data_IF_004957751807
#
_entry.id   IF_004957751807
#
_cell.length_a   1.000
_cell.length_b   1.000
_cell.length_c   1.000
_cell.angle_alpha   90.00
_cell.angle_beta   90.00
_cell.angle_gamma   90.00
#
_symmetry.space_group_name_H-M   'P 1'
#
loop_
_entity.id
_entity.type
_entity.pdbx_description
1 polymer ?
#
# COMPACT_ATOMS: atom_id res chain seq x y z
N UNK A 1 30.17 -24.02 13.08
CA UNK A 1 29.49 -25.05 12.65
C UNK A 1 28.42 -25.27 12.53
N UNK A 2 27.94 -24.14 14.31
CA UNK A 2 26.08 -24.00 14.14
C UNK A 2 25.82 -21.66 13.66
N UNK A 3 26.52 -21.47 13.77
CA UNK A 3 26.78 -20.19 12.79
C UNK A 3 25.99 -20.55 11.31
N UNK A 4 27.22 -21.27 10.85
CA UNK A 4 26.98 -21.43 9.26
C UNK A 4 25.44 -22.60 9.35
N UNK A 5 25.45 -23.72 9.78
CA UNK A 5 24.17 -24.34 9.99
C UNK A 5 22.77 -23.50 10.00
N UNK A 6 22.74 -22.25 10.94
CA UNK A 6 21.94 -21.39 11.20
C UNK A 6 22.01 -20.44 9.66
N UNK A 7 22.91 -19.58 9.00
CA UNK A 7 22.94 -18.91 8.29
C UNK A 7 22.60 -19.72 7.03
N UNK A 8 22.78 -21.51 6.65
CA UNK A 8 22.09 -21.53 5.60
C UNK A 8 20.61 -22.16 5.84
N UNK A 9 20.01 -22.43 7.06
CA UNK A 9 18.77 -23.12 7.20
C UNK A 9 18.01 -21.18 6.95
N UNK A 10 18.37 -20.29 7.72
CA UNK A 10 17.63 -19.04 7.10
C UNK A 10 17.54 -18.85 5.85
N UNK A 11 18.46 -19.21 5.08
CA UNK A 11 18.88 -18.66 3.95
C UNK A 11 17.65 -19.75 2.44
N UNK A 12 17.53 -21.03 3.18
CA UNK A 12 16.69 -22.01 2.76
C UNK A 12 15.39 -22.35 3.06
N UNK A 13 15.02 -21.70 4.22
CA UNK A 13 13.57 -21.84 4.71
C UNK A 13 13.50 -20.44 4.98
N UNK A 14 13.68 -19.58 4.87
CA UNK A 14 13.30 -17.99 5.17
C UNK A 14 12.71 -17.92 4.17
N UNK A 15 11.35 -17.06 4.19
CA UNK A 15 9.98 -17.06 3.17
C UNK A 15 10.14 -14.96 3.48
N UNK A 16 9.81 -14.40 2.24
CA UNK A 16 9.48 -13.21 2.06
C UNK A 16 8.75 -12.69 1.15
N UNK A 17 7.51 -12.22 1.65
CA UNK A 17 6.25 -11.91 1.63
C UNK A 17 6.21 -10.15 1.04
N UNK A 18 6.07 -9.37 0.06
CA UNK A 18 5.68 -7.89 -0.10
C UNK A 18 4.15 -8.18 -0.50
N UNK A 19 3.07 -6.98 0.38
CA UNK A 19 2.02 -6.71 0.15
C UNK A 19 1.58 -5.52 -0.15
N UNK A 20 0.79 -5.00 -0.85
CA UNK A 20 0.21 -3.78 -0.23
C UNK A 20 -1.14 -3.57 0.36
N UNK A 21 -1.71 -3.66 1.06
CA UNK A 21 -2.78 -3.46 1.95
C UNK A 21 -3.41 -1.70 2.08
N UNK A 22 -4.53 -1.71 1.59
CA UNK A 22 -5.27 -0.73 1.66
C UNK A 22 -6.00 -0.45 2.89
N UNK A 23 -6.43 0.70 3.79
CA UNK A 23 -7.07 0.50 5.25
C UNK A 23 -8.27 -0.18 4.52
N UNK A 24 -8.89 -1.03 6.29
CA UNK A 24 -9.85 -2.46 6.51
C UNK A 24 -9.83 -3.29 5.35
N UNK A 25 -8.43 -3.36 4.61
CA UNK A 25 -7.99 -4.69 4.36
C UNK A 25 -7.38 -6.08 5.00
N UNK A 26 -7.88 -7.13 4.40
CA UNK A 26 -6.80 -8.11 5.15
C UNK A 26 -5.85 -8.80 4.60
N UNK A 27 -5.21 -9.44 5.01
CA UNK A 27 -3.71 -10.10 4.32
C UNK A 27 -3.40 -11.25 5.61
N UNK A 28 -4.14 -12.86 4.90
CA UNK A 28 -4.10 -13.81 5.79
C UNK A 28 -2.53 -14.80 4.97
N UNK A 29 -1.70 -15.18 6.45
CA UNK A 29 -1.04 -16.12 6.05
C UNK A 29 -1.04 -17.22 6.22
N UNK A 30 -0.99 -18.29 5.26
CA UNK A 30 -1.13 -19.57 5.45
C UNK A 30 0.07 -20.71 5.81
N UNK A 31 -0.46 -21.68 6.74
CA UNK A 31 0.29 -22.39 6.50
C UNK A 31 0.32 -23.15 5.22
N UNK A 32 1.35 -24.58 4.85
CA UNK A 32 1.86 -25.14 3.74
C UNK A 32 0.38 -26.14 4.21
N UNK A 33 -0.54 -26.60 4.91
CA UNK A 33 -1.31 -26.94 4.79
C UNK A 33 -2.75 -26.43 4.31
N UNK A 34 -2.38 -24.80 4.23
CA UNK A 34 -3.53 -23.83 3.64
C UNK A 34 -4.46 -23.57 4.83
N UNK A 35 -4.14 -23.97 6.30
CA UNK A 35 -4.56 -23.10 7.35
C UNK A 35 -4.45 -21.41 7.62
N UNK A 36 -5.31 -20.83 7.97
CA UNK A 36 -5.16 -19.20 8.57
C UNK A 36 -4.32 -19.81 9.81
N UNK A 37 -3.05 -19.49 9.77
CA UNK A 37 -2.10 -18.83 10.66
C UNK A 37 -2.27 -17.42 11.67
N UNK A 38 -2.12 -16.48 10.44
CA UNK A 38 -2.29 -15.37 11.13
C UNK A 38 -3.03 -14.23 10.10
N UNK A 39 -4.12 -13.50 10.54
CA UNK A 39 -4.71 -12.52 10.30
C UNK A 39 -4.40 -11.07 10.49
N UNK A 40 -3.40 -10.30 9.51
CA UNK A 40 -3.13 -9.12 9.67
C UNK A 40 -4.47 -7.93 8.81
N UNK A 41 -4.84 -7.06 9.30
CA UNK A 41 -5.71 -5.93 8.97
C UNK A 41 -5.18 -4.89 8.80
N UNK A 42 -4.96 -4.27 7.96
CA UNK A 42 -4.76 -2.80 7.90
C UNK A 42 -5.29 -2.05 8.68
N UNK A 43 -5.73 -1.21 9.71
CA UNK A 43 -6.84 -0.28 10.67
C UNK A 43 -6.45 1.54 9.80
N UNK A 44 -5.06 1.47 10.07
CA UNK A 44 -4.92 2.98 9.46
C UNK A 44 -3.37 3.13 8.62
N UNK A 45 -3.26 3.71 7.33
CA UNK A 45 -1.70 4.18 7.44
C UNK A 45 -2.08 5.65 7.08
N UNK A 46 -1.04 6.31 7.57
CA UNK A 46 -0.47 7.58 7.45
C UNK A 46 0.50 7.83 6.92
N UNK A 47 0.73 9.23 6.30
CA UNK A 47 1.90 9.55 5.27
C UNK A 47 2.62 10.83 6.39
N UNK A 48 3.27 10.87 6.98
CA UNK A 48 3.55 12.23 7.53
C UNK A 48 4.11 12.69 6.48
N UNK A 49 4.17 14.18 6.58
CA UNK A 49 4.70 15.12 5.31
C UNK A 49 5.51 16.06 6.22
N UNK A 50 6.98 16.35 5.64
CA UNK A 50 7.78 18.03 6.16
C UNK A 50 6.81 19.00 5.55
N UNK A 51 7.20 20.26 5.97
CA UNK A 51 6.46 21.53 5.59
C UNK A 51 6.96 21.62 4.24
N UNK A 52 7.56 21.35 2.96
CA UNK A 52 7.49 21.19 2.10
C UNK A 52 6.82 20.24 1.39
N UNK A 53 6.13 19.63 1.75
CA UNK A 53 4.65 18.17 1.21
C UNK A 53 5.59 17.04 1.01
N UNK A 54 6.92 16.85 1.19
CA UNK A 54 7.82 15.45 1.23
C UNK A 54 7.42 14.65 2.13
N UNK A 55 7.36 13.08 1.88
CA UNK A 55 7.07 12.34 2.68
C UNK A 55 8.05 11.96 3.95
N UNK A 56 7.75 11.66 4.86
CA UNK A 56 9.10 12.17 5.68
C UNK A 56 9.11 10.63 6.54
N UNK A 57 7.45 10.36 7.18
CA UNK A 57 7.62 8.73 7.50
C UNK A 57 6.05 8.12 7.52
N UNK A 58 6.36 7.25 7.24
CA UNK A 58 5.24 6.53 7.11
C UNK A 58 4.99 5.54 8.66
N UNK A 59 3.60 5.58 8.77
CA UNK A 59 2.71 4.46 9.53
C UNK A 59 1.57 3.75 9.83
N UNK A 60 1.66 2.06 9.66
CA UNK A 60 0.89 1.61 9.48
C UNK A 60 0.12 1.02 11.57
N UNK A 61 -1.56 1.11 11.37
CA UNK A 61 -1.88 0.61 12.44
C UNK A 61 -2.12 -0.92 12.43
N UNK A 62 -1.91 -2.00 12.42
CA UNK A 62 -2.52 -3.45 11.92
C UNK A 62 -2.84 -3.85 13.36
N UNK A 63 -4.39 -4.83 13.35
CA UNK A 63 -4.81 -5.77 13.92
C UNK A 63 -4.67 -6.75 13.48
N UNK A 64 -4.06 -7.63 14.15
CA UNK A 64 -3.54 -9.27 14.18
C UNK A 64 -4.78 -10.00 14.90
N UNK A 65 -5.06 -11.13 13.95
CA UNK A 65 -5.84 -12.06 15.02
C UNK A 65 -5.97 -13.00 16.25
N UNK A 66 -4.91 -12.51 16.48
CA UNK A 66 -4.72 -13.23 17.65
C UNK A 66 -3.96 -12.55 18.80
N UNK A 67 -4.16 -11.10 18.86
CA UNK A 67 -3.88 -9.82 19.50
C UNK A 67 -4.84 -8.73 19.73
N UNK A 68 -5.66 -8.43 20.67
CA UNK A 68 -6.18 -8.01 21.36
C UNK A 68 -6.27 -5.89 20.74
N UNK A 69 -5.06 -6.00 21.06
CA UNK A 69 -4.22 -4.36 20.98
C UNK A 69 -3.85 -4.59 19.49
N UNK A 70 -4.32 -3.55 18.89
CA UNK A 70 -3.35 -3.06 17.39
C UNK A 70 -2.15 -2.80 17.77
N UNK A 71 -0.92 -2.73 16.24
CA UNK A 71 0.16 -2.85 16.85
C UNK A 71 0.79 -1.71 15.75
N UNK A 72 1.13 -0.62 16.17
CA UNK A 72 1.49 0.10 15.49
C UNK A 72 3.57 -0.03 14.83
N UNK A 73 3.65 0.00 13.63
CA UNK A 73 4.68 -0.22 12.58
C UNK A 73 5.34 1.03 11.85
N UNK A 74 6.46 1.58 11.62
CA UNK A 74 6.71 2.82 11.22
C UNK A 74 8.22 2.56 10.34
N UNK A 75 8.84 2.77 9.41
CA UNK A 75 10.04 3.05 8.73
C UNK A 75 11.07 2.58 9.84
N UNK A 76 11.95 1.79 10.18
CA UNK A 76 12.81 1.15 11.14
C UNK A 76 11.99 1.09 12.22
N UNK A 77 10.87 0.87 12.61
CA UNK A 77 10.42 0.17 13.66
C UNK A 77 9.50 -1.12 13.41
N UNK A 78 9.88 -1.99 12.80
CA UNK A 78 9.23 -3.47 12.42
C UNK A 78 8.64 -4.03 14.21
N UNK A 79 7.50 -4.49 13.61
CA UNK A 79 6.59 -5.60 14.11
C UNK A 79 7.22 -6.97 14.40
N UNK A 80 7.71 -7.15 15.68
CA UNK A 80 8.14 -9.20 15.34
C UNK A 80 7.04 -9.64 16.40
N UNK A 81 6.43 -10.49 15.70
CA UNK A 81 5.58 -11.15 16.05
C UNK A 81 5.39 -12.94 16.22
N UNK A 82 5.75 -13.99 16.49
CA UNK A 82 5.96 -15.11 16.31
C UNK A 82 6.87 -15.56 15.21
N UNK A 83 7.80 -14.82 15.13
CA UNK A 83 9.07 -15.01 14.29
C UNK A 83 8.68 -14.88 12.92
N UNK A 84 7.60 -14.10 12.83
CA UNK A 84 7.70 -12.98 11.41
C UNK A 84 7.76 -11.62 12.20
N UNK A 85 8.34 -11.17 11.55
CA UNK A 85 9.21 -9.78 11.01
C UNK A 85 8.09 -9.01 10.13
N UNK A 86 7.56 -7.83 10.51
CA UNK A 86 7.09 -7.68 9.84
C UNK A 86 7.38 -5.68 9.83
N UNK A 87 7.24 -4.99 8.40
CA UNK A 87 8.49 -4.26 7.96
C UNK A 87 7.35 -3.04 7.09
N UNK A 88 7.55 -2.01 7.43
CA UNK A 88 6.58 -0.50 6.60
C UNK A 88 7.90 -0.38 5.28
N UNK A 89 7.60 -1.11 4.38
CA UNK A 89 8.61 -0.81 3.14
C UNK A 89 8.54 -0.65 2.40
N UNK A 90 7.32 0.07 1.71
CA UNK A 90 7.16 1.03 0.92
C UNK A 90 5.42 1.52 0.78
N UNK A 91 4.83 2.44 -0.13
CA UNK A 91 3.72 2.50 -0.16
C UNK A 91 3.07 3.08 -1.68
N UNK A 92 1.62 2.93 -1.35
CA UNK A 92 1.47 3.22 -3.31
C UNK A 92 -0.25 3.56 -3.07
N UNK A 93 -0.69 4.07 -3.87
CA UNK A 93 -2.01 4.78 -3.75
C UNK A 93 -3.21 3.63 -4.76
N UNK A 94 -3.86 3.14 -3.83
CA UNK A 94 -4.70 1.78 -4.16
C UNK A 94 -6.03 2.36 -5.19
N UNK A 95 -6.78 3.55 -4.14
CA UNK A 95 -7.76 3.55 -5.14
C UNK A 95 -7.79 5.13 -5.09
N UNK A 96 -9.34 5.51 -5.80
CA UNK A 96 -9.52 7.29 -5.79
C UNK A 96 -11.19 7.19 -5.62
N UNK A 97 -11.66 8.07 -4.85
CA UNK A 97 -12.87 7.84 -5.04
C UNK A 97 -13.53 9.15 -6.06
N UNK A 98 -14.36 9.04 -6.74
CA UNK A 98 -14.90 9.88 -7.58
C UNK A 98 -16.16 9.90 -7.80
N UNK A 99 -17.07 10.80 -7.83
CA UNK A 99 -18.21 11.53 -8.44
C UNK A 99 -18.43 12.12 -9.75
N UNK A 100 -19.15 11.75 -10.61
CA UNK A 100 -19.76 11.86 -11.72
C UNK A 100 -20.87 12.33 -11.74
N UNK A 101 -21.36 13.91 -11.77
CA UNK A 101 -22.50 14.40 -11.70
C UNK A 101 -23.11 14.35 -10.61
N UNK A 102 -24.43 13.38 -10.40
CA UNK A 102 -25.18 13.37 -9.09
C UNK A 102 -25.09 11.78 -9.19
N UNK A 103 -23.84 10.76 -9.51
CA UNK A 103 -24.06 9.66 -8.67
C UNK A 103 -22.94 9.83 -7.25
N UNK A 104 -23.58 8.63 -6.70
CA UNK A 104 -23.06 8.16 -5.30
C UNK A 104 -21.41 8.26 -5.74
N UNK A 105 -20.32 8.31 -4.57
CA UNK A 105 -18.99 8.62 -4.92
C UNK A 105 -18.82 6.64 -5.18
N UNK A 106 -17.83 6.61 -6.11
CA UNK A 106 -17.32 5.23 -6.91
C UNK A 106 -15.91 5.13 -6.30
N UNK A 107 -15.69 4.18 -5.59
CA UNK A 107 -14.67 4.26 -5.29
C UNK A 107 -13.57 3.35 -6.19
N UNK A 108 -12.51 3.81 -6.88
CA UNK A 108 -12.35 2.90 -8.19
C UNK A 108 -10.56 2.38 -8.03
N UNK A 109 -9.96 1.32 -8.34
CA UNK A 109 -9.03 0.97 -8.22
C UNK A 109 -7.81 1.90 -9.22
N UNK A 110 -6.43 2.20 -8.59
CA UNK A 110 -5.78 2.97 -9.40
C UNK A 110 -4.70 1.57 -9.96
N UNK A 111 -4.27 2.18 -10.91
CA UNK A 111 -2.62 1.21 -11.30
C UNK A 111 -1.70 1.77 -11.76
N UNK A 112 -0.75 1.12 -11.45
CA UNK A 112 0.67 2.20 -11.72
C UNK A 112 0.93 2.37 -13.46
N UNK A 113 1.55 3.59 -13.62
CA UNK A 113 1.58 3.84 -15.08
C UNK A 113 3.48 4.11 -15.53
N UNK A 114 4.28 2.91 -15.23
CA UNK A 114 5.64 3.60 -14.96
C UNK A 114 6.27 4.12 -16.39
N UNK A 115 5.45 4.09 -17.14
CA UNK A 115 6.08 5.21 -18.48
C UNK A 115 5.26 6.19 -18.85
N UNK A 116 4.85 6.57 -17.68
CA UNK A 116 4.50 7.87 -17.73
C UNK A 116 5.81 8.68 -16.40
N UNK A 117 6.07 7.78 -15.39
CA UNK A 117 7.21 7.80 -14.31
C UNK A 117 7.18 7.24 -13.17
N UNK A 118 8.12 7.36 -12.41
CA UNK A 118 8.65 6.13 -11.13
C UNK A 118 7.11 5.89 -9.83
N UNK A 119 5.96 6.35 -10.28
CA UNK A 119 5.13 7.46 -9.30
C UNK A 119 3.78 7.72 -9.69
N UNK A 120 3.72 7.33 -10.77
CA UNK A 120 2.27 7.83 -11.36
C UNK A 120 1.07 7.04 -11.35
N UNK A 121 0.26 6.65 -10.79
CA UNK A 121 -0.85 5.56 -10.64
C UNK A 121 -2.20 7.03 -11.54
N UNK A 122 -2.64 6.00 -12.36
CA UNK A 122 -4.11 6.56 -12.96
C UNK A 122 -5.18 5.42 -13.07
N UNK A 123 -6.37 5.81 -13.60
CA UNK A 123 -7.16 4.62 -14.61
C UNK A 123 -7.89 5.65 -15.71
N UNK A 124 -8.35 4.85 -16.53
CA UNK A 124 -9.12 5.37 -17.56
C UNK A 124 -10.53 5.19 -16.86
N UNK A 125 -11.51 6.35 -17.13
CA UNK A 125 -12.57 6.51 -16.41
C UNK A 125 -13.63 6.98 -17.63
N UNK A 126 -14.66 6.07 -18.25
CA UNK A 126 -15.80 6.55 -19.26
C UNK A 126 -16.46 7.80 -18.98
N UNK A 127 -16.69 8.77 -19.39
CA UNK A 127 -17.60 9.57 -19.33
C UNK A 127 -19.10 9.34 -19.19
N UNK A 128 -18.96 8.14 -19.96
CA UNK A 128 -20.73 8.01 -20.71
C UNK A 128 -21.08 6.40 -20.33
N UNK A 129 -22.41 6.16 -20.23
CA UNK A 129 -23.06 4.85 -20.02
C UNK A 129 -22.68 3.81 -20.59
N UNK A 130 -22.22 4.32 -21.81
CA UNK A 130 -22.22 3.24 -22.89
C UNK A 130 -20.60 3.31 -23.07
N UNK A 131 -19.85 3.66 -22.30
CA UNK A 131 -18.25 3.24 -21.56
C UNK A 131 -17.93 4.37 -23.05
N UNK A 132 -18.11 5.20 -23.82
CA UNK A 132 -17.96 6.09 -24.46
C UNK A 132 -17.10 7.09 -24.01
N UNK A 133 -16.16 8.12 -24.79
CA UNK A 133 -15.71 9.15 -24.38
C UNK A 133 -14.92 9.67 -23.16
N UNK A 134 -13.65 8.27 -22.94
CA UNK A 134 -12.79 8.15 -21.78
C UNK A 134 -11.74 9.47 -21.50
N UNK A 135 -11.82 9.21 -20.35
CA UNK A 135 -10.54 10.09 -20.18
C UNK A 135 -9.85 9.54 -19.21
N UNK A 136 -8.35 9.91 -19.19
CA UNK A 136 -7.69 9.22 -18.19
C UNK A 136 -7.39 10.21 -17.11
N UNK A 137 -7.40 9.98 -15.77
CA UNK A 137 -6.73 10.03 -14.30
C UNK A 137 -5.66 10.04 -14.28
N UNK A 138 -4.59 10.95 -13.44
CA UNK A 138 -2.97 10.60 -13.58
C UNK A 138 -2.79 11.50 -11.86
N UNK A 139 -2.13 10.73 -11.33
CA UNK A 139 -1.55 10.92 -9.79
C UNK A 139 -0.47 10.51 -9.47
N UNK A 140 0.65 11.49 -8.35
CA UNK A 140 1.65 11.18 -7.87
C UNK A 140 1.51 11.08 -6.33
N UNK A 141 0.18 11.77 -6.08
CA UNK A 141 0.06 11.50 -4.23
C UNK A 141 -1.04 11.53 -3.95
N UNK A 142 -1.22 10.88 -2.42
CA UNK A 142 -2.68 11.10 -2.20
C UNK A 142 -3.72 12.86 -1.74
N UNK A 143 -2.57 13.68 -2.17
CA UNK A 143 -3.34 15.00 -1.69
C UNK A 143 -2.66 15.69 -2.57
N UNK A 144 -2.15 15.59 -3.78
CA UNK A 144 -1.41 15.94 -5.32
C UNK A 144 -2.73 16.23 -5.61
N UNK A 145 -2.41 17.07 -7.00
CA UNK A 145 -3.99 17.29 -7.96
C UNK A 145 -3.83 15.54 -8.63
N UNK A 146 -4.70 15.74 -9.33
CA UNK A 146 -5.31 14.34 -10.17
C UNK A 146 -5.45 15.48 -11.14
N UNK A 147 -4.64 15.29 -12.68
CA UNK A 147 -4.69 15.36 -14.22
C UNK A 147 -5.27 14.69 -14.61
N UNK A 148 -6.47 15.18 -15.74
CA UNK A 148 -7.76 14.82 -16.31
C UNK A 148 -7.33 14.75 -17.97
N UNK A 149 -6.85 14.21 -18.51
CA UNK A 149 -6.34 13.81 -20.13
C UNK A 149 -7.79 13.37 -20.66
N UNK A 150 -7.57 13.90 -22.05
CA UNK A 150 -8.44 13.14 -22.90
C UNK A 150 -8.22 12.34 -23.70
N UNK A 151 -8.56 11.50 -24.77
CA UNK A 151 -7.96 10.18 -25.35
C UNK A 151 -7.29 10.63 -26.26
N UNK A 152 -6.74 11.79 -26.62
CA UNK A 152 -5.41 12.16 -27.51
C UNK A 152 -4.86 13.06 -26.79
N UNK A 153 -4.56 12.57 -25.10
CA UNK A 153 -3.55 13.12 -24.64
C UNK A 153 -3.34 14.97 -23.98
N UNK A 154 -4.52 15.48 -24.24
CA UNK A 154 -4.48 16.92 -24.45
C UNK A 154 -5.50 17.13 -22.58
N UNK A 155 -4.73 18.06 -21.85
CA UNK A 155 -4.85 18.25 -20.51
C UNK A 155 -6.52 18.96 -20.25
N UNK A 156 -7.16 18.64 -19.82
CA UNK A 156 -8.79 19.20 -19.84
C UNK A 156 -8.75 19.92 -18.62
N UNK A 157 -8.69 19.39 -17.36
CA UNK A 157 -8.43 20.10 -16.08
C UNK A 157 -7.37 19.64 -14.76
N UNK A 158 -7.37 20.01 -13.90
CA UNK A 158 -6.59 19.78 -12.61
C UNK A 158 -7.55 19.55 -11.56
N UNK A 159 -7.94 18.36 -10.57
CA UNK A 159 -9.01 18.33 -10.01
C UNK A 159 -7.90 18.13 -8.51
N UNK A 160 -8.49 18.59 -7.03
CA UNK A 160 -8.12 18.03 -6.10
C UNK A 160 -8.85 17.48 -5.09
N UNK A 161 -7.92 16.40 -4.42
CA UNK A 161 -9.01 15.48 -3.69
C UNK A 161 -9.59 16.32 -2.52
N UNK A 162 -11.15 15.83 -2.46
CA UNK A 162 -11.85 16.45 -1.57
C UNK A 162 -12.39 18.07 -2.10
N UNK A 163 -11.76 18.51 -2.97
CA UNK A 163 -12.30 19.76 -3.97
C UNK A 163 -13.64 20.03 -4.41
N UNK A 164 -13.65 21.21 -5.02
CA UNK A 164 -15.14 21.22 -6.04
C UNK A 164 -14.72 20.29 -7.00
N UNK A 165 -15.92 19.81 -7.93
CA UNK A 165 -16.39 19.62 -9.08
C UNK A 165 -16.01 20.57 -10.21
N UNK A 166 -14.87 19.58 -11.20
CA UNK A 166 -14.64 20.49 -12.54
C UNK A 166 -15.36 19.91 -13.23
N UNK A 167 -15.32 20.35 -14.78
CA UNK A 167 -16.46 20.28 -16.03
C UNK A 167 -15.22 19.44 -17.01
N UNK A 168 -15.44 18.30 -17.31
CA UNK A 168 -15.02 17.26 -18.04
C UNK A 168 -15.64 16.58 -18.90
N UNK A 169 -15.65 16.75 -20.32
CA UNK A 169 -16.94 16.26 -21.41
C UNK A 169 -18.06 16.57 -20.98
N UNK A 170 -18.23 17.65 -20.40
CA UNK A 170 -20.12 18.47 -20.12
C UNK A 170 -20.59 17.81 -19.35
N UNK A 171 -19.76 17.08 -18.00
CA UNK A 171 -20.01 16.10 -17.10
C UNK A 171 -19.39 16.97 -15.61
N UNK A 172 -20.14 17.17 -14.72
CA UNK A 172 -19.36 17.70 -13.15
C UNK A 172 -18.63 16.46 -12.84
N UNK A 173 -17.13 16.20 -13.00
CA UNK A 173 -16.23 15.49 -12.13
C UNK A 173 -15.73 15.92 -10.73
N UNK A 174 -15.79 15.24 -9.62
CA UNK A 174 -14.97 15.75 -8.23
C UNK A 174 -14.26 14.16 -8.11
N UNK A 175 -12.84 14.47 -8.09
CA UNK A 175 -11.93 13.67 -6.83
C UNK A 175 -12.64 13.55 -5.30
N UNK A 176 -13.58 12.70 -4.50
CA UNK A 176 -13.75 12.97 -3.02
C UNK A 176 -12.64 12.21 -2.06
N UNK A 177 -11.92 11.19 -2.46
CA UNK A 177 -10.53 11.05 -1.91
C UNK A 177 -9.83 10.40 -2.84
N UNK A 178 -8.32 10.04 -2.20
CA UNK A 178 -7.52 9.14 -2.81
C UNK A 178 -7.14 8.35 -1.67
N UNK A 179 -6.98 6.92 -2.20
CA UNK A 179 -6.78 6.15 -0.94
C UNK A 179 -5.46 5.25 -0.91
N UNK A 180 -4.34 5.45 -0.38
CA UNK A 180 -3.18 5.17 0.30
C UNK A 180 -3.14 3.96 0.51
N UNK A 181 -1.91 3.09 0.13
CA UNK A 181 -1.87 1.43 0.55
C UNK A 181 -0.89 1.44 0.83
N UNK A 182 -0.58 0.79 2.20
CA UNK A 182 0.98 0.85 2.79
C UNK A 182 1.47 -0.50 2.10
N UNK A 183 2.39 -0.41 2.32
CA UNK A 183 3.61 -1.66 1.37
C UNK A 183 3.83 -2.32 2.46
N UNK A 184 3.89 -3.32 3.18
CA UNK A 184 4.37 -4.27 4.22
C UNK A 184 5.15 -5.36 3.76
N UNK A 185 6.37 -5.46 3.94
CA UNK A 185 7.27 -6.49 3.75
C UNK A 185 7.49 -7.35 5.29
N UNK A 186 6.67 -8.82 4.93
CA UNK A 186 6.75 -9.72 5.97
C UNK A 186 8.30 -10.74 6.03
N UNK A 187 8.95 -11.25 6.61
CA UNK A 187 10.03 -11.94 6.46
C UNK A 187 10.12 -13.16 7.90
N UNK A 188 10.14 -14.23 7.42
CA UNK A 188 10.65 -15.25 8.54
C UNK A 188 11.40 -15.91 8.28
N UNK A 189 12.14 -16.07 9.40
CA UNK A 189 14.17 -16.16 9.33
C UNK A 189 14.10 -17.21 10.32
N UNK A 190 14.19 -18.48 9.97
CA UNK A 190 14.05 -19.80 11.22
C UNK A 190 15.39 -19.89 11.86
N UNK A 191 16.03 -19.24 10.96
CA UNK A 191 17.56 -19.55 11.05
C UNK A 191 18.19 -18.48 12.37
N UNK A 192 17.42 -17.42 12.78
CA UNK A 192 18.24 -16.62 13.62
C UNK A 192 18.25 -17.19 15.12
N UNK A 193 17.23 -17.61 15.70
CA UNK A 193 17.68 -18.29 16.82
C UNK A 193 18.97 -19.40 16.83
N UNK A 194 19.01 -20.07 15.60
CA UNK A 194 20.48 -20.70 15.63
C UNK A 194 21.78 -20.20 15.97
N UNK A 195 21.61 -19.26 14.85
CA UNK A 195 22.77 -18.52 14.81
C UNK A 195 22.81 -17.34 16.70
N UNK A 196 21.94 -17.35 17.18
CA UNK A 196 22.75 -16.36 18.37
C UNK A 196 22.86 -17.71 19.45
N UNK A 197 22.42 -18.99 19.39
CA UNK A 197 22.89 -20.22 20.18
C UNK A 197 24.00 -20.15 19.80
N UNK A 198 24.34 -20.20 18.73
CA UNK A 198 26.21 -20.68 17.87
C UNK A 198 26.68 -19.37 18.53
N UNK A 199 26.77 -18.01 19.04
CA UNK A 199 27.59 -17.04 19.30
C UNK A 199 27.49 -16.87 20.72
N UNK A 200 26.66 -17.64 21.69
CA UNK A 200 26.18 -17.96 23.06
C UNK A 200 27.23 -18.76 23.20
N UNK A 201 27.61 -20.15 22.39
CA UNK A 201 28.78 -20.89 22.43
C UNK A 201 29.93 -20.73 21.97
N UNK A 202 29.96 -19.56 21.46
CA UNK A 202 31.72 -18.88 21.50
C UNK A 202 32.03 -18.03 22.75
N UNK A 203 31.08 -17.64 23.30
CA UNK A 203 31.45 -16.68 24.44
C UNK A 203 31.62 -16.85 25.62
N UNK A 204 31.59 -18.42 25.46
CA UNK A 204 31.92 -19.64 27.05
C UNK A 204 33.40 -20.52 26.48
#
# INVERSE_FOLDING_TARGET
>A
VLLMLGAVWGALAGNRLERFLAPDRTLDLLSPSGDSQLTITLQQFQIERDPAGRPEQFRSTLALSDSETPQQISVNHPLRHRGITIYQADWALAAIGVQIGRSPELQLPLQTYPELGEQVWGLVLPTRPDGTEPVFLSLESEQGPVSVYDSDGSMLTLLRPGGPAGEVKGLPLRVASVLPASGLLLKRDPGVPLVYLGFGVLLV
#
